data_IF_549422066810
#
_entry.id   IF_549422066810
#
_cell.length_a   1.000
_cell.length_b   1.000
_cell.length_c   1.000
_cell.angle_alpha   90.00
_cell.angle_beta   90.00
_cell.angle_gamma   90.00
#
_symmetry.space_group_name_H-M   'P 1'
#
loop_
_entity.id
_entity.type
_entity.pdbx_description
1 polymer ?
#
# COMPACT_ATOMS: atom_id res chain seq x y z
N UNK A 1 10.70 -22.52 -48.08
CA UNK A 1 10.12 -22.78 -47.00
C UNK A 1 11.13 -23.86 -45.51
N UNK A 2 12.56 -24.53 -46.52
CA UNK A 2 12.74 -25.22 -45.69
C UNK A 2 14.30 -24.78 -45.07
N UNK A 3 14.53 -23.75 -45.73
CA UNK A 3 16.19 -22.74 -45.72
C UNK A 3 15.70 -22.38 -44.06
N UNK A 4 14.45 -21.47 -44.35
CA UNK A 4 14.09 -20.56 -43.46
C UNK A 4 13.89 -21.17 -41.76
N UNK A 5 13.42 -22.38 -42.15
CA UNK A 5 13.24 -23.30 -40.94
C UNK A 5 14.47 -24.13 -40.42
N UNK A 6 15.28 -24.33 -41.72
CA UNK A 6 16.66 -24.30 -41.07
C UNK A 6 17.46 -22.83 -40.23
N UNK A 7 17.12 -21.82 -40.95
CA UNK A 7 18.05 -20.36 -40.09
C UNK A 7 17.23 -20.08 -38.88
N UNK A 8 16.20 -20.38 -38.50
CA UNK A 8 15.21 -19.98 -37.39
C UNK A 8 15.99 -21.21 -36.06
N UNK A 9 16.21 -22.54 -36.95
CA UNK A 9 16.05 -23.66 -35.79
C UNK A 9 17.84 -23.76 -35.62
N UNK A 10 18.86 -22.95 -35.96
CA UNK A 10 19.96 -23.12 -36.08
C UNK A 10 20.15 -21.35 -35.35
N UNK A 11 19.60 -20.55 -35.39
CA UNK A 11 19.13 -19.50 -34.82
C UNK A 11 19.18 -19.74 -33.29
N UNK A 12 17.76 -20.55 -33.07
CA UNK A 12 17.02 -21.37 -31.90
C UNK A 12 18.39 -21.65 -31.07
N UNK A 13 18.97 -22.84 -31.66
CA UNK A 13 20.12 -23.55 -30.86
C UNK A 13 21.23 -23.02 -30.51
N UNK A 14 21.67 -21.79 -31.39
CA UNK A 14 22.41 -20.72 -30.93
C UNK A 14 22.06 -19.81 -29.46
N UNK A 15 20.85 -19.57 -29.50
CA UNK A 15 20.37 -18.79 -28.36
C UNK A 15 20.22 -19.09 -27.63
N UNK A 16 20.37 -21.03 -27.54
CA UNK A 16 19.96 -21.72 -26.36
C UNK A 16 21.32 -22.39 -26.30
N UNK A 17 22.45 -22.03 -27.05
CA UNK A 17 23.44 -22.53 -26.27
C UNK A 17 24.61 -21.61 -25.53
N UNK A 18 24.20 -20.33 -26.04
CA UNK A 18 24.37 -18.87 -25.76
C UNK A 18 24.20 -18.48 -24.05
N UNK A 19 22.68 -18.92 -23.91
CA UNK A 19 21.94 -19.17 -22.52
C UNK A 19 22.47 -19.96 -21.74
N UNK A 20 23.05 -21.36 -22.05
CA UNK A 20 23.46 -22.37 -21.21
C UNK A 20 24.73 -21.54 -20.46
N UNK A 21 25.95 -20.91 -21.71
CA UNK A 21 27.46 -20.81 -20.95
C UNK A 21 27.18 -19.64 -20.35
N UNK A 22 26.13 -18.47 -20.49
CA UNK A 22 25.92 -16.93 -19.51
C UNK A 22 25.27 -18.05 -18.72
N UNK A 23 24.39 -18.63 -18.12
CA UNK A 23 24.28 -19.63 -17.04
C UNK A 23 25.68 -19.79 -16.18
N UNK A 24 26.37 -20.93 -16.94
CA UNK A 24 27.46 -20.99 -16.30
C UNK A 24 28.12 -20.26 -15.33
N UNK A 25 28.56 -18.85 -16.38
CA UNK A 25 29.25 -17.67 -15.90
C UNK A 25 28.57 -17.23 -14.59
N UNK A 26 26.86 -17.15 -14.59
CA UNK A 26 26.30 -16.81 -13.42
C UNK A 26 26.62 -17.48 -12.48
N UNK A 27 26.71 -18.56 -12.68
CA UNK A 27 26.47 -19.49 -11.30
C UNK A 27 28.13 -19.56 -10.70
N UNK A 28 29.08 -19.19 -11.18
CA UNK A 28 30.66 -19.04 -10.67
C UNK A 28 30.48 -17.75 -10.15
N UNK A 29 29.90 -16.53 -10.91
CA UNK A 29 29.41 -15.81 -10.04
C UNK A 29 28.70 -15.13 -8.39
N UNK A 30 27.40 -16.51 -8.75
CA UNK A 30 27.08 -16.66 -7.67
C UNK A 30 28.13 -17.44 -6.37
N UNK A 31 28.99 -18.66 -7.06
CA UNK A 31 29.80 -18.88 -5.91
C UNK A 31 30.58 -17.64 -5.35
N UNK A 32 31.15 -17.39 -6.42
CA UNK A 32 32.21 -16.48 -6.13
C UNK A 32 31.70 -15.26 -4.88
N UNK A 33 31.06 -14.35 -4.99
CA UNK A 33 29.83 -14.09 -3.99
C UNK A 33 29.59 -13.98 -3.20
N UNK A 34 28.99 -15.66 -2.76
CA UNK A 34 28.45 -16.53 -1.62
C UNK A 34 29.94 -16.70 -0.63
N UNK A 35 31.27 -16.53 -1.55
CA UNK A 35 32.73 -16.20 -0.43
C UNK A 35 33.03 -15.17 -0.48
N UNK A 36 32.63 -13.49 -1.18
CA UNK A 36 32.68 -12.69 -0.58
C UNK A 36 33.50 -12.56 -1.98
N UNK A 37 34.41 -12.47 -2.53
CA UNK A 37 35.45 -12.64 -3.78
C UNK A 37 34.32 -11.37 -4.95
N UNK A 38 34.47 -10.69 -4.33
CA UNK A 38 33.80 -9.62 -4.92
C UNK A 38 34.12 -8.89 -6.51
N UNK A 39 35.42 -8.95 -6.46
CA UNK A 39 36.56 -9.21 -8.34
C UNK A 39 35.87 -9.72 -9.23
N UNK A 40 36.04 -11.55 -8.34
CA UNK A 40 35.88 -12.47 -9.15
C UNK A 40 34.72 -12.51 -9.40
N UNK A 41 33.66 -12.71 -8.57
CA UNK A 41 32.17 -12.46 -8.59
C UNK A 41 31.77 -11.90 -10.09
N UNK A 42 32.39 -10.16 -9.97
CA UNK A 42 31.95 -9.39 -10.88
C UNK A 42 32.59 -9.80 -12.28
N UNK A 43 33.66 -9.93 -12.56
CA UNK A 43 34.01 -10.78 -13.54
C UNK A 43 33.28 -11.78 -14.30
N UNK A 44 32.87 -12.80 -13.19
CA UNK A 44 31.81 -13.64 -14.05
C UNK A 44 30.41 -13.50 -14.58
N UNK A 45 29.73 -12.35 -13.70
CA UNK A 45 28.86 -11.89 -14.07
C UNK A 45 28.58 -10.70 -15.21
N UNK A 46 30.04 -10.19 -15.22
CA UNK A 46 30.31 -9.14 -16.54
C UNK A 46 30.66 -10.27 -17.90
N UNK A 47 31.03 -11.24 -17.75
CA UNK A 47 30.67 -12.46 -18.48
C UNK A 47 29.70 -13.07 -19.14
N UNK A 48 29.02 -13.53 -18.17
CA UNK A 48 27.44 -13.47 -18.88
C UNK A 48 27.01 -12.88 -19.12
N UNK A 49 26.98 -11.57 -18.90
CA UNK A 49 26.77 -10.05 -19.62
C UNK A 49 26.97 -9.81 -21.08
N UNK A 50 28.26 -10.49 -21.33
CA UNK A 50 28.91 -10.09 -22.75
C UNK A 50 28.02 -11.08 -23.38
N UNK A 51 28.35 -12.46 -22.87
CA UNK A 51 27.38 -13.63 -23.83
C UNK A 51 26.45 -13.55 -24.27
N UNK A 52 25.43 -12.98 -22.91
CA UNK A 52 24.03 -12.58 -23.09
C UNK A 52 23.42 -11.43 -22.72
N UNK A 53 23.36 -10.18 -23.67
CA UNK A 53 23.11 -9.11 -23.27
C UNK A 53 21.79 -8.96 -22.41
N UNK A 54 20.60 -9.92 -22.65
CA UNK A 54 19.32 -9.66 -21.77
C UNK A 54 19.03 -11.06 -20.81
N UNK A 55 20.49 -11.70 -20.91
CA UNK A 55 19.86 -12.00 -19.42
C UNK A 55 19.81 -11.59 -17.56
N UNK A 56 19.29 -11.41 -17.45
CA UNK A 56 18.30 -10.44 -16.44
C UNK A 56 18.92 -11.07 -15.15
N UNK A 57 19.86 -12.28 -14.86
CA UNK A 57 20.86 -12.55 -13.82
C UNK A 57 21.80 -11.95 -13.89
N UNK A 58 22.59 -11.77 -15.04
CA UNK A 58 23.54 -10.98 -14.38
C UNK A 58 23.63 -9.79 -14.32
N UNK A 59 22.63 -9.03 -14.41
CA UNK A 59 22.43 -7.65 -14.24
C UNK A 59 21.87 -7.82 -12.59
N UNK A 60 21.47 -8.55 -12.32
CA UNK A 60 21.09 -8.90 -10.77
C UNK A 60 22.26 -9.29 -9.54
N UNK A 61 23.16 -10.05 -10.43
CA UNK A 61 24.38 -10.20 -9.81
C UNK A 61 25.30 -9.28 -9.73
N UNK A 62 25.28 -7.90 -10.95
CA UNK A 62 26.34 -6.94 -10.99
C UNK A 62 25.51 -5.61 -9.75
N UNK A 63 23.76 -5.72 -9.91
CA UNK A 63 23.66 -4.53 -8.66
C UNK A 63 23.90 -5.25 -7.25
N UNK A 64 23.82 -6.64 -7.04
CA UNK A 64 23.83 -6.72 -5.72
C UNK A 64 25.37 -6.31 -5.12
N UNK A 65 26.77 -6.96 -6.36
CA UNK A 65 27.60 -6.42 -5.74
C UNK A 65 27.84 -4.89 -5.66
N UNK A 66 27.50 -4.09 -6.33
CA UNK A 66 27.45 -2.40 -6.36
C UNK A 66 26.75 -2.20 -5.46
N UNK A 67 25.47 -2.76 -4.78
CA UNK A 67 24.69 -2.75 -3.24
C UNK A 67 26.06 -3.28 -1.70
N UNK A 68 26.25 -3.60 -2.48
CA UNK A 68 27.55 -4.27 -1.21
C UNK A 68 28.49 -3.33 -1.36
N UNK A 69 29.35 -3.23 -2.71
CA UNK A 69 30.13 -1.56 -2.30
C UNK A 69 29.43 0.19 -1.85
N UNK A 70 28.39 -0.04 -1.66
CA UNK A 70 27.33 1.22 -1.60
C UNK A 70 27.50 1.99 -2.39
N UNK A 71 27.80 1.98 -3.84
CA UNK A 71 27.35 2.78 -4.85
C UNK A 71 25.82 2.65 -5.83
N UNK A 72 25.09 2.78 -4.58
CA UNK A 72 23.94 3.11 -4.67
C UNK A 72 22.93 3.35 -5.95
N UNK A 73 23.70 4.22 -6.75
CA UNK A 73 23.39 5.03 -8.14
C UNK A 73 23.69 3.66 -9.31
N UNK A 74 24.22 3.37 -8.98
CA UNK A 74 25.21 1.85 -10.12
C UNK A 74 24.43 0.87 -9.70
N UNK A 75 24.23 0.24 -8.31
CA UNK A 75 23.24 -0.76 -7.96
C UNK A 75 21.48 -0.60 -8.77
N UNK A 76 21.42 0.62 -8.84
CA UNK A 76 20.01 1.15 -8.91
C UNK A 76 19.70 0.80 -10.43
N UNK A 77 20.87 1.26 -10.93
CA UNK A 77 21.03 1.16 -13.03
C UNK A 77 20.38 -0.58 -13.23
N UNK A 78 21.66 -1.47 -12.41
CA UNK A 78 21.82 -2.94 -12.84
C UNK A 78 20.46 -3.33 -12.57
N UNK A 79 19.93 -3.17 -11.09
CA UNK A 79 18.44 -3.75 -10.77
C UNK A 79 17.41 -3.12 -11.95
N UNK A 80 17.23 -2.26 -12.05
CA UNK A 80 16.04 -1.39 -13.10
C UNK A 80 16.89 -2.24 -14.62
N UNK A 81 18.03 -2.22 -15.07
CA UNK A 81 18.01 -3.41 -16.29
C UNK A 81 17.27 -4.25 -16.02
N UNK A 82 17.84 -5.04 -15.18
CA UNK A 82 17.45 -6.76 -14.74
C UNK A 82 15.73 -6.51 -15.17
N UNK A 83 15.05 -5.59 -14.33
CA UNK A 83 13.50 -5.50 -14.05
C UNK A 83 12.96 -5.22 -15.59
N UNK A 84 14.10 -3.95 -16.65
CA UNK A 84 13.30 -3.99 -18.06
C UNK A 84 13.05 -5.79 -18.82
N UNK A 85 14.58 -6.18 -18.55
CA UNK A 85 14.68 -7.50 -19.12
C UNK A 85 13.53 -8.46 -18.57
N UNK A 86 13.29 -9.04 -17.41
CA UNK A 86 12.74 -9.51 -16.52
C UNK A 86 12.01 -8.73 -15.40
N UNK A 87 10.24 -8.38 -15.80
CA UNK A 87 9.36 -7.65 -15.16
C UNK A 87 9.42 -8.16 -13.41
N UNK A 88 9.64 -9.65 -13.60
CA UNK A 88 9.13 -10.45 -12.27
C UNK A 88 10.37 -10.58 -11.38
N UNK A 89 11.46 -10.40 -12.25
CA UNK A 89 13.00 -10.61 -10.90
C UNK A 89 12.76 -10.16 -9.72
N UNK A 90 12.15 -11.23 -8.52
CA UNK A 90 11.70 -10.52 -7.29
C UNK A 90 13.49 -10.28 -6.78
N UNK A 91 14.83 -10.95 -6.89
CA UNK A 91 15.58 -10.61 -6.46
C UNK A 91 16.11 -8.90 -6.63
N UNK A 92 15.87 -8.71 -8.30
CA UNK A 92 16.18 -6.84 -8.22
C UNK A 92 14.72 -6.18 -7.36
N UNK A 93 13.18 -6.58 -7.57
CA UNK A 93 13.04 -5.80 -6.53
C UNK A 93 13.62 -5.42 -5.32
N UNK A 94 13.99 -6.67 -4.86
CA UNK A 94 14.73 -6.97 -2.91
C UNK A 94 15.81 -5.88 -3.07
N UNK A 95 16.54 -6.13 -4.39
CA UNK A 95 18.11 -5.31 -4.38
C UNK A 95 17.38 -3.15 -4.54
N UNK A 96 16.21 -3.28 -5.39
CA UNK A 96 15.63 -1.83 -5.34
C UNK A 96 15.24 -1.34 -3.64
N UNK A 97 14.34 -2.21 -2.93
CA UNK A 97 13.52 -2.16 -1.96
C UNK A 97 14.89 -1.75 -0.96
N UNK A 98 15.78 -2.94 -1.32
CA UNK A 98 17.29 -2.81 0.19
C UNK A 98 18.06 -1.23 -0.14
N UNK A 99 18.05 -0.95 -1.52
CA UNK A 99 18.45 0.63 -1.61
C UNK A 99 17.88 1.83 -1.01
N UNK A 100 16.11 1.23 -0.52
CA UNK A 100 15.79 2.32 -0.15
C UNK A 100 15.52 2.67 0.99
N UNK A 101 15.71 1.20 1.61
CA UNK A 101 15.79 0.98 3.17
C UNK A 101 17.27 1.19 3.44
N UNK A 102 18.51 1.41 2.70
CA UNK A 102 19.43 1.68 3.46
C UNK A 102 19.80 3.56 3.10
N UNK A 103 18.81 4.07 2.30
CA UNK A 103 19.01 5.25 2.81
C UNK A 103 17.59 6.44 3.20
N UNK A 104 16.97 5.14 4.17
CA UNK A 104 16.37 5.57 4.79
C UNK A 104 14.62 6.24 4.45
N UNK A 105 14.62 5.57 3.23
CA UNK A 105 13.00 5.72 2.35
C UNK A 105 12.36 4.70 3.29
N UNK A 106 11.48 4.32 3.60
CA UNK A 106 11.20 3.51 3.68
C UNK A 106 9.52 3.12 2.96
N UNK A 107 8.87 4.21 2.82
CA UNK A 107 8.08 4.55 1.73
C UNK A 107 8.18 3.72 0.51
N UNK A 108 9.52 4.44 0.15
CA UNK A 108 9.72 4.05 -1.38
C UNK A 108 10.37 2.37 -1.41
N UNK A 109 10.53 1.84 -0.11
CA UNK A 109 10.62 0.42 -0.15
C UNK A 109 9.12 -0.72 -0.39
N UNK A 110 8.23 0.48 0.26
CA UNK A 110 7.05 -0.89 0.15
C UNK A 110 6.75 -1.23 -1.45
N UNK A 111 6.17 -0.51 -2.35
CA UNK A 111 5.96 -0.91 -3.14
C UNK A 111 6.65 -2.18 -3.82
N UNK A 112 7.92 -2.29 -4.19
CA UNK A 112 9.00 -3.52 -4.49
C UNK A 112 9.07 -4.47 -3.70
N UNK A 113 8.68 -4.57 -2.43
CA UNK A 113 8.55 -5.19 -1.91
C UNK A 113 6.69 -6.41 -1.63
N UNK A 114 6.09 -5.24 -1.85
CA UNK A 114 4.65 -6.28 -2.02
C UNK A 114 4.67 -6.52 -3.23
N UNK A 115 5.23 -5.66 -4.26
CA UNK A 115 5.41 -6.68 -6.08
C UNK A 115 5.82 -7.94 -5.93
N UNK A 116 7.39 -7.84 -4.84
CA UNK A 116 7.99 -9.04 -5.01
C UNK A 116 7.58 -10.34 -3.88
N UNK A 117 6.68 -10.22 -3.06
CA UNK A 117 6.06 -11.17 -2.27
C UNK A 117 4.50 -11.42 -3.13
N UNK A 118 3.91 -10.76 -4.42
CA UNK A 118 2.92 -10.95 -5.06
C UNK A 118 3.42 -11.94 -6.01
N UNK A 119 4.52 -11.93 -6.78
CA UNK A 119 5.26 -13.06 -7.35
C UNK A 119 5.32 -14.30 -6.77
N UNK A 120 6.74 -14.32 -5.47
CA UNK A 120 6.69 -15.69 -4.60
C UNK A 120 6.75 -15.26 -3.44
N UNK A 121 5.20 -15.68 -3.45
CA UNK A 121 4.91 -15.55 -1.57
C UNK A 121 5.85 -17.09 -0.73
N UNK A 122 6.63 -17.22 -1.46
CA UNK A 122 7.60 -18.10 -0.77
C UNK A 122 9.21 -17.59 -0.44
N UNK A 123 9.44 -16.01 -0.97
CA UNK A 123 10.49 -15.42 -0.58
C UNK A 123 10.36 -14.73 0.34
N UNK A 124 11.13 -15.74 1.52
CA UNK A 124 11.15 -15.44 2.85
C UNK A 124 12.19 -13.95 3.14
N UNK A 125 13.30 -13.26 2.25
CA UNK A 125 13.79 -12.33 2.28
C UNK A 125 12.76 -10.98 2.49
N UNK A 126 12.21 -11.18 1.14
CA UNK A 126 11.02 -10.26 0.83
C UNK A 126 10.05 -9.54 2.35
N UNK A 127 9.67 -10.70 2.84
CA UNK A 127 8.89 -10.98 4.51
C UNK A 127 9.55 -10.30 5.22
N UNK A 128 10.87 -10.70 5.20
CA UNK A 128 11.71 -10.04 6.50
C UNK A 128 12.13 -8.95 6.22
N UNK A 129 12.52 -8.31 4.86
CA UNK A 129 12.47 -6.50 4.71
C UNK A 129 11.01 -6.46 4.79
N UNK A 130 10.07 -6.47 4.22
CA UNK A 130 8.24 -5.76 4.42
C UNK A 130 8.31 -5.81 6.41
N UNK A 131 8.82 -6.80 6.83
CA UNK A 131 8.66 -6.51 8.40
C UNK A 131 9.39 -5.54 9.32
N UNK A 132 10.83 -5.37 8.36
CA UNK A 132 11.59 -4.47 8.96
C UNK A 132 10.88 -2.80 8.11
N UNK A 133 10.56 -2.81 7.48
CA UNK A 133 9.83 -1.55 6.77
C UNK A 133 9.11 -1.33 7.22
N UNK A 134 7.58 -2.18 7.67
CA UNK A 134 6.48 -2.03 8.70
C UNK A 134 6.89 -1.32 10.04
N UNK A 135 7.91 -2.13 10.31
CA UNK A 135 8.12 -1.49 12.24
C UNK A 135 8.93 0.02 12.23
N UNK A 136 9.46 0.27 11.11
CA UNK A 136 10.52 1.46 10.95
C UNK A 136 9.06 2.69 10.64
N UNK A 137 8.01 2.16 9.88
CA UNK A 137 6.75 2.81 9.58
C UNK A 137 5.78 2.85 10.70
N UNK A 138 5.88 2.17 12.47
CA UNK A 138 5.39 2.13 13.01
C UNK A 138 4.16 1.42 12.71
N UNK A 139 3.80 0.60 12.03
CA UNK A 139 3.22 -0.47 11.56
C UNK A 139 3.58 -1.57 11.99
N UNK A 140 3.19 -1.68 13.53
CA UNK A 140 3.71 -3.34 14.23
C UNK A 140 2.79 -3.99 13.62
N UNK A 141 1.95 -4.51 13.72
CA UNK A 141 0.84 -4.97 13.10
C UNK A 141 1.16 -5.97 12.33
N UNK A 142 1.52 -5.23 11.03
CA UNK A 142 1.81 -5.64 9.91
C UNK A 142 3.37 -6.05 9.72
N UNK A 143 4.11 -5.42 10.54
CA UNK A 143 5.43 -5.68 10.71
C UNK A 143 5.23 -7.60 11.45
N UNK A 144 5.00 -7.76 12.67
CA UNK A 144 4.65 -8.78 13.16
C UNK A 144 3.90 -10.05 11.97
N UNK A 145 2.83 -9.80 11.25
CA UNK A 145 2.85 -10.87 10.00
C UNK A 145 3.96 -10.93 9.27
N UNK A 146 4.59 -9.98 8.99
CA UNK A 146 5.91 -9.98 7.91
C UNK A 146 6.68 -11.09 9.06
N UNK A 147 6.93 -10.90 9.68
CA UNK A 147 8.07 -11.48 10.24
C UNK A 147 7.81 -12.79 10.61
N UNK A 148 6.36 -12.96 10.95
CA UNK A 148 5.92 -14.33 11.21
C UNK A 148 5.57 -15.21 10.37
N UNK A 149 5.47 -15.02 9.17
CA UNK A 149 5.50 -15.19 7.57
C UNK A 149 6.81 -15.63 7.11
N UNK A 150 7.97 -14.74 7.65
CA UNK A 150 9.13 -15.00 7.37
C UNK A 150 9.59 -16.21 8.43
N UNK A 151 9.54 -16.33 9.49
CA UNK A 151 9.57 -17.05 10.62
C UNK A 151 9.51 -18.49 9.92
N UNK A 152 7.60 -18.70 9.61
CA UNK A 152 7.65 -19.81 8.68
C UNK A 152 7.67 -20.58 7.78
N UNK A 153 8.45 -19.67 6.84
CA UNK A 153 9.01 -20.00 5.69
C UNK A 153 10.06 -20.46 5.65
N UNK A 154 11.16 -19.74 7.13
CA UNK A 154 12.25 -20.75 7.07
C UNK A 154 12.35 -20.51 8.88
N UNK A 155 11.63 -21.59 9.37
CA UNK A 155 11.59 -21.83 10.94
C UNK A 155 12.82 -21.97 11.36
N UNK A 156 14.46 -22.40 10.55
CA UNK A 156 15.35 -22.17 11.33
C UNK A 156 15.97 -20.91 11.34
N UNK A 157 15.25 -19.89 10.83
CA UNK A 157 16.00 -18.64 10.82
C UNK A 157 15.94 -17.73 11.87
N UNK A 158 17.10 -17.85 12.67
CA UNK A 158 17.30 -16.88 14.34
C UNK A 158 16.57 -15.37 13.52
N UNK A 159 17.21 -14.99 12.87
CA UNK A 159 16.64 -13.43 12.70
C UNK A 159 14.95 -12.63 12.38
N UNK A 160 14.57 -13.88 11.64
CA UNK A 160 13.11 -13.85 11.99
C UNK A 160 12.38 -13.82 13.59
N UNK A 161 12.98 -15.09 13.38
CA UNK A 161 13.00 -15.65 15.28
C UNK A 161 12.98 -14.07 16.19
N UNK A 162 14.13 -13.90 16.09
CA UNK A 162 14.64 -12.82 17.38
C UNK A 162 13.56 -11.52 16.28
N UNK A 163 13.58 -10.79 15.84
CA UNK A 163 12.69 -10.32 14.80
C UNK A 163 11.55 -10.08 15.61
N UNK A 164 10.61 -11.03 15.19
CA UNK A 164 9.35 -11.42 16.10
C UNK A 164 9.15 -11.64 17.68
N UNK A 165 10.30 -11.83 18.23
CA UNK A 165 10.16 -11.72 19.82
C UNK A 165 10.74 -10.04 20.37
N UNK A 166 11.71 -9.61 19.26
CA UNK A 166 11.99 -8.15 19.73
C UNK A 166 10.00 -7.18 19.51
N UNK A 167 9.82 -7.45 18.23
CA UNK A 167 8.60 -6.84 18.09
C UNK A 167 7.49 -7.03 19.36
N UNK A 168 7.30 -8.29 19.77
CA UNK A 168 6.73 -9.07 20.57
C UNK A 168 7.19 -8.44 22.12
N UNK A 169 8.30 -7.83 22.50
CA UNK A 169 8.72 -7.34 23.99
C UNK A 169 8.87 -5.52 23.80
N UNK A 170 8.45 -5.29 22.40
CA UNK A 170 8.31 -3.57 22.12
C UNK A 170 7.56 -3.55 22.94
N UNK A 171 7.55 -2.19 23.44
CA UNK A 171 6.57 -1.42 24.47
C UNK A 171 5.38 -0.73 23.73
N UNK A 172 5.84 -0.09 22.54
CA UNK A 172 4.86 -0.07 21.46
C UNK A 172 3.72 -0.76 20.53
N UNK A 173 4.40 -2.26 20.87
CA UNK A 173 4.00 -3.59 20.17
C UNK A 173 2.21 -3.88 21.74
N UNK A 174 1.39 -3.96 20.89
CA UNK A 174 -0.05 -4.15 21.41
C UNK A 174 -0.52 -5.38 21.11
N UNK A 175 -1.76 -6.40 21.84
CA UNK A 175 -2.67 -7.21 21.26
C UNK A 175 -3.33 -6.36 20.46
N UNK A 176 -3.56 -5.17 20.28
CA UNK A 176 -4.20 -4.36 18.98
C UNK A 176 -3.15 -4.59 18.19
N UNK A 177 -1.68 -4.76 17.60
CA UNK A 177 -1.49 -4.81 17.07
C UNK A 177 -1.38 -6.06 16.04
N UNK A 178 -1.33 -7.15 17.46
CA UNK A 178 -1.90 -8.54 16.64
C UNK A 178 -3.13 -8.31 16.16
N UNK A 179 -4.01 -7.84 15.98
CA UNK A 179 -5.81 -8.23 15.34
C UNK A 179 -5.74 -6.61 13.99
N UNK A 180 -4.87 -5.86 14.07
CA UNK A 180 -4.69 -5.27 12.67
C UNK A 180 -3.89 -6.33 11.85
N UNK A 181 -3.35 -7.46 12.43
CA UNK A 181 -2.40 -8.40 11.57
C UNK A 181 -3.12 -9.52 11.47
N UNK A 182 -4.07 -9.47 11.68
CA UNK A 182 -5.30 -10.20 10.61
C UNK A 182 -5.66 -9.95 9.61
N UNK A 183 -5.42 -10.07 7.64
CA UNK A 183 -5.63 -9.58 7.88
C UNK A 183 -7.29 -9.24 7.51
N UNK A 184 -7.96 -7.95 7.96
CA UNK A 184 -8.78 -7.55 7.47
C UNK A 184 -9.29 -7.26 6.07
N UNK A 185 -9.89 -8.58 5.70
CA UNK A 185 -10.69 -8.60 4.06
C UNK A 185 -11.73 -7.81 4.23
N UNK A 186 -11.15 -6.50 3.41
CA UNK A 186 -11.83 -5.39 3.32
C UNK A 186 -13.23 -5.81 1.96
N UNK A 187 -12.36 -6.87 1.08
CA UNK A 187 -13.59 -7.79 0.02
C UNK A 187 -14.89 -7.99 0.54
N UNK A 188 -14.35 -8.79 1.46
CA UNK A 188 -15.42 -9.46 2.32
C UNK A 188 -16.49 -8.57 3.38
N UNK A 189 -15.75 -7.37 4.21
CA UNK A 189 -16.79 -6.69 4.58
C UNK A 189 -17.42 -5.97 4.00
N UNK A 190 -16.84 -5.27 2.81
CA UNK A 190 -17.39 -4.41 1.67
C UNK A 190 -18.69 -4.95 0.98
N UNK A 191 -18.79 -6.68 0.97
CA UNK A 191 -19.81 -7.81 0.61
C UNK A 191 -20.78 -7.55 1.23
N UNK A 192 -20.21 -7.62 2.90
CA UNK A 192 -21.50 -7.75 3.90
C UNK A 192 -22.56 -6.07 3.96
N UNK A 193 -21.97 -5.34 3.38
CA UNK A 193 -22.51 -3.86 3.13
C UNK A 193 -23.60 -4.18 2.51
N UNK A 194 -23.65 -4.84 0.89
CA UNK A 194 -24.47 -4.47 0.00
C UNK A 194 -25.70 -4.68 0.50
N UNK A 195 -26.05 -5.88 1.62
CA UNK A 195 -27.37 -6.46 2.83
C UNK A 195 -27.71 -5.64 3.75
N UNK A 196 -27.01 -4.74 3.93
CA UNK A 196 -27.45 -3.48 4.43
C UNK A 196 -28.31 -2.13 4.13
N UNK A 197 -29.55 -2.51 4.68
CA UNK A 197 -31.00 -1.09 4.42
C UNK A 197 -30.41 -0.08 4.80
N UNK A 198 -29.04 -0.03 5.89
CA UNK A 198 -28.57 1.84 6.66
C UNK A 198 -27.73 1.27 7.56
N UNK A 199 -26.76 2.20 6.65
CA UNK A 199 -25.12 2.39 6.91
C UNK A 199 -24.62 3.03 8.43
N UNK A 200 -24.15 2.99 9.42
CA UNK A 200 -23.44 3.36 10.16
C UNK A 200 -22.42 3.90 10.29
N UNK A 201 -22.06 4.93 11.06
CA UNK A 201 -20.91 5.64 10.89
C UNK A 201 -19.80 4.94 11.36
N UNK A 202 -19.62 3.69 12.07
CA UNK A 202 -18.26 2.73 11.75
C UNK A 202 -18.51 1.77 10.44
N UNK A 203 -19.82 1.75 9.88
CA UNK A 203 -19.43 0.91 8.53
C UNK A 203 -18.94 2.23 7.77
N UNK A 204 -18.84 3.48 7.45
CA UNK A 204 -18.35 3.87 6.37
C UNK A 204 -17.04 4.16 7.07
N UNK A 205 -16.51 4.55 8.30
CA UNK A 205 -14.99 4.80 8.52
C UNK A 205 -14.00 3.62 8.32
N UNK A 206 -14.88 2.35 8.16
CA UNK A 206 -14.55 0.72 8.20
C UNK A 206 -14.03 0.81 6.39
N UNK A 207 -14.91 1.17 5.75
CA UNK A 207 -14.81 0.85 4.30
C UNK A 207 -14.13 1.88 3.82
N UNK A 208 -13.73 3.17 4.54
CA UNK A 208 -13.19 4.38 4.19
C UNK A 208 -11.81 3.71 4.74
N UNK A 209 -11.33 3.67 5.84
CA UNK A 209 -9.71 2.89 6.17
C UNK A 209 -9.19 1.80 6.11
N UNK A 210 -10.45 0.57 5.36
CA UNK A 210 -9.93 -0.38 5.32
C UNK A 210 -9.72 -0.22 3.75
N UNK A 211 -9.98 0.07 2.69
CA UNK A 211 -10.10 0.57 1.21
C UNK A 211 -8.78 1.02 1.11
N UNK A 212 -8.50 2.13 1.99
CA UNK A 212 -7.43 3.39 1.61
C UNK A 212 -6.42 3.12 2.70
N UNK A 213 -4.70 2.79 2.99
CA UNK A 213 -3.83 3.33 3.98
C UNK A 213 -3.79 4.87 4.02
N UNK A 214 -4.88 4.74 4.84
CA UNK A 214 -5.08 6.41 5.30
C UNK A 214 -3.14 6.85 6.00
N UNK A 215 -3.23 6.25 6.61
CA UNK A 215 -1.52 6.25 7.67
C UNK A 215 -0.66 6.59 6.39
N UNK A 216 -0.53 6.23 5.16
CA UNK A 216 0.16 6.19 3.98
C UNK A 216 -0.35 7.04 2.83
N UNK A 217 -1.47 7.25 2.52
CA UNK A 217 -1.96 8.70 2.15
C UNK A 217 -1.70 10.07 2.74
N UNK A 218 -1.75 10.70 4.03
CA UNK A 218 -2.02 11.43 4.55
C UNK A 218 -0.30 12.17 4.80
N UNK A 219 0.11 13.01 4.38
CA UNK A 219 0.91 13.37 4.77
C UNK A 219 1.87 13.68 5.99
N UNK A 220 2.60 13.44 6.19
CA UNK A 220 3.08 13.29 7.58
C UNK A 220 3.52 14.38 8.57
N UNK A 221 3.09 15.78 7.92
CA UNK A 221 2.12 17.05 8.56
C UNK A 221 1.22 16.74 9.50
N UNK A 222 0.19 16.14 9.21
CA UNK A 222 -0.94 15.88 9.36
C UNK A 222 -0.98 14.61 10.99
N UNK A 223 0.26 13.96 10.91
CA UNK A 223 0.64 13.06 11.95
C UNK A 223 0.33 13.30 13.15
N UNK A 224 0.64 14.49 13.72
CA UNK A 224 0.32 15.52 15.46
C UNK A 224 -0.80 14.37 16.08
N UNK A 225 0.05 13.95 16.85
CA UNK A 225 -0.88 13.21 18.40
C UNK A 225 -1.69 13.45 18.97
N UNK A 226 -2.61 13.30 18.31
CA UNK A 226 -4.13 13.85 19.24
C UNK A 226 -4.37 12.78 20.30
N UNK A 227 -4.66 13.54 21.70
CA UNK A 227 -4.82 12.84 22.66
C UNK A 227 -6.48 12.56 22.16
N UNK A 228 -6.58 11.38 22.91
CA UNK A 228 -7.93 11.20 23.03
C UNK A 228 -8.80 10.81 24.03
N UNK A 229 -10.18 11.42 24.68
CA UNK A 229 -10.37 10.97 26.07
C UNK A 229 -11.13 9.67 26.12
N UNK A 230 -11.34 9.45 27.66
CA UNK A 230 -11.73 8.10 28.18
C UNK A 230 -13.17 7.97 27.32
N UNK A 231 -14.19 9.15 27.06
CA UNK A 231 -15.33 8.80 26.52
C UNK A 231 -15.34 8.12 25.31
N UNK A 232 -14.24 8.32 24.38
CA UNK A 232 -13.85 7.46 22.84
C UNK A 232 -13.84 6.58 23.41
N UNK A 233 -13.12 5.83 24.60
CA UNK A 233 -12.57 4.58 24.25
C UNK A 233 -13.20 3.97 25.15
N UNK A 234 -14.05 4.17 25.62
CA UNK A 234 -15.68 3.50 25.95
C UNK A 234 -16.14 3.48 25.24
N UNK A 235 -16.74 4.37 24.19
CA UNK A 235 -17.65 4.42 22.87
C UNK A 235 -17.01 3.16 21.65
N UNK A 236 -15.71 3.37 21.45
CA UNK A 236 -15.04 2.41 20.36
C UNK A 236 -14.94 1.18 21.25
N UNK A 237 -15.22 1.08 22.73
CA UNK A 237 -14.72 0.19 23.51
C UNK A 237 -13.74 -0.84 23.19
N UNK A 238 -13.67 -2.21 23.47
CA UNK A 238 -12.75 -3.07 23.36
C UNK A 238 -12.43 -3.80 22.08
N UNK A 239 -13.75 -3.76 21.05
CA UNK A 239 -13.60 -4.16 20.01
C UNK A 239 -12.05 -3.80 19.08
N UNK A 240 -10.71 -4.11 19.29
CA UNK A 240 -9.82 -3.66 18.56
C UNK A 240 -9.44 -3.65 16.90
N UNK A 241 -10.35 -3.66 16.51
CA UNK A 241 -10.11 -3.63 14.88
C UNK A 241 -10.68 -2.16 14.24
N UNK A 242 -12.08 -1.86 15.10
CA UNK A 242 -12.53 -0.54 15.22
C UNK A 242 -11.87 0.61 15.71
N UNK A 243 -10.92 0.65 16.70
CA UNK A 243 -9.94 1.77 17.11
C UNK A 243 -8.98 1.40 16.13
N UNK A 244 -8.15 0.57 15.17
CA UNK A 244 -7.30 1.08 14.64
C UNK A 244 -7.85 1.60 13.01
N UNK A 245 -8.72 1.21 12.97
CA UNK A 245 -9.37 1.84 11.47
C UNK A 245 -10.01 3.08 11.82
N UNK A 246 -10.61 3.13 12.67
CA UNK A 246 -11.72 4.31 13.18
C UNK A 246 -10.29 5.78 13.72
N UNK A 247 -9.51 5.05 14.66
CA UNK A 247 -8.84 6.25 15.59
C UNK A 247 -7.88 6.88 14.31
N UNK A 248 -7.31 6.73 13.34
CA UNK A 248 -6.70 7.66 12.46
C UNK A 248 -7.10 8.61 11.54
N UNK A 249 -8.69 8.38 11.21
CA UNK A 249 -9.70 8.94 11.14
C UNK A 249 -10.03 10.14 11.59
N UNK A 250 -9.79 9.87 13.59
CA UNK A 250 -9.89 10.84 14.15
C UNK A 250 -9.14 11.73 14.34
N UNK A 251 -7.75 11.34 13.77
CA UNK A 251 -6.48 12.22 14.42
C UNK A 251 -6.54 13.11 13.08
N UNK A 252 -6.61 12.57 12.19
CA UNK A 252 -6.69 13.46 10.76
C UNK A 252 -7.90 14.53 10.27
N UNK A 253 -8.28 14.48 10.87
CA UNK A 253 -9.83 15.23 11.87
C UNK A 253 -10.50 14.76 9.62
N UNK A 254 -10.51 13.66 9.43
CA UNK A 254 -11.25 13.11 8.39
C UNK A 254 -12.75 12.52 8.83
N UNK A 255 -12.83 12.21 9.88
CA UNK A 255 -14.49 12.18 10.63
C UNK A 255 -14.12 12.77 11.99
N UNK A 256 -15.26 13.21 12.55
CA UNK A 256 -15.48 13.98 13.80
C UNK A 256 -15.91 13.50 14.58
N UNK A 257 -15.84 14.01 16.28
CA UNK A 257 -16.62 13.13 17.41
C UNK A 257 -17.98 13.97 17.67
N UNK A 258 -18.89 13.53 17.96
CA UNK A 258 -19.68 13.79 18.32
C UNK A 258 -19.64 15.16 19.41
N UNK A 259 -20.41 15.84 19.75
CA UNK A 259 -20.09 16.93 20.98
C UNK A 259 -20.23 16.50 22.37
N UNK A 260 -20.41 15.40 22.88
CA UNK A 260 -20.46 14.15 23.83
C UNK A 260 -19.10 13.26 24.14
N UNK A 261 -17.98 13.74 23.26
CA UNK A 261 -16.75 13.20 22.76
C UNK A 261 -16.92 11.87 22.37
N UNK A 262 -17.88 11.05 22.03
CA UNK A 262 -18.04 9.82 21.70
C UNK A 262 -18.03 9.91 20.16
N UNK A 263 -17.98 8.51 19.22
CA UNK A 263 -18.10 8.59 17.99
C UNK A 263 -19.03 8.37 17.42
N UNK A 264 -20.09 8.03 18.30
CA UNK A 264 -21.50 7.42 17.73
C UNK A 264 -21.49 6.07 16.89
N UNK A 265 -20.65 5.03 17.17
CA UNK A 265 -20.80 4.31 16.09
C UNK A 265 -21.67 3.30 15.36
N UNK A 266 -22.88 3.55 15.98
CA UNK A 266 -24.23 2.22 15.56
C UNK A 266 -25.32 3.29 15.23
N UNK A 267 -24.33 4.91 15.39
CA UNK A 267 -25.49 5.72 14.61
C UNK A 267 -25.99 5.74 13.09
N UNK A 268 -26.94 6.12 12.41
CA UNK A 268 -26.88 6.07 11.24
C UNK A 268 -26.02 7.55 10.37
N UNK A 269 -25.33 7.12 9.67
CA UNK A 269 -24.63 7.84 8.57
C UNK A 269 -25.75 8.99 7.32
N UNK A 270 -25.46 10.05 7.59
CA UNK A 270 -26.56 10.72 6.26
C UNK A 270 -25.61 11.13 4.84
N UNK A 271 -26.12 11.19 3.76
CA UNK A 271 -25.67 11.33 2.64
C UNK A 271 -24.73 12.99 2.82
N UNK A 272 -25.00 13.84 3.52
CA UNK A 272 -24.66 15.08 3.88
C UNK A 272 -23.16 14.96 4.80
N UNK A 273 -23.36 14.20 5.71
CA UNK A 273 -22.12 13.24 6.72
C UNK A 273 -20.72 12.68 5.79
N UNK A 274 -21.22 11.57 5.17
CA UNK A 274 -20.71 10.92 3.85
C UNK A 274 -20.16 11.93 2.68
N UNK A 275 -20.60 12.59 2.56
CA UNK A 275 -20.02 14.12 1.82
C UNK A 275 -18.78 14.32 2.35
N UNK A 276 -18.92 14.95 3.65
CA UNK A 276 -18.10 15.94 4.08
C UNK A 276 -17.15 15.00 4.97
N UNK A 277 -17.29 13.87 5.07
CA UNK A 277 -15.96 12.99 5.41
C UNK A 277 -15.09 12.81 4.28
N UNK A 278 -16.17 12.12 2.80
CA UNK A 278 -15.19 12.19 1.37
C UNK A 278 -14.47 13.78 1.61
N UNK A 279 -14.92 14.76 1.82
CA UNK A 279 -14.28 15.87 1.36
C UNK A 279 -12.97 16.15 2.02
N UNK A 280 -12.99 15.89 3.75
CA UNK A 280 -12.12 16.03 4.74
C UNK A 280 -10.86 15.02 3.96
N UNK A 281 -11.06 13.79 3.69
CA UNK A 281 -10.13 12.78 3.50
C UNK A 281 -9.51 12.89 2.08
N UNK A 282 -10.25 13.85 1.27
CA UNK A 282 -9.61 14.17 -0.21
C UNK A 282 -8.62 15.61 0.13
N UNK A 283 -9.21 16.88 1.01
CA UNK A 283 -8.18 17.49 1.50
C UNK A 283 -6.91 17.40 2.18
N UNK A 284 -7.26 16.40 2.84
CA UNK A 284 -5.79 15.63 3.47
C UNK A 284 -4.91 14.98 2.83
N UNK A 285 -5.44 13.88 1.95
CA UNK A 285 -4.74 13.62 0.82
C UNK A 285 -3.91 14.49 -0.65
N UNK A 286 -4.71 15.33 -0.84
CA UNK A 286 -4.28 16.00 -1.04
C UNK A 286 -3.69 17.43 -1.11
N UNK A 287 -3.54 17.34 -0.08
CA UNK A 287 -2.76 18.72 1.12
C UNK A 287 -3.10 20.13 0.35
N UNK A 288 -4.66 20.15 0.13
CA UNK A 288 -5.33 21.55 -0.23
C UNK A 288 -6.86 21.78 0.11
N UNK A 289 -6.53 22.44 1.08
CA UNK A 289 -7.53 23.37 1.52
C UNK A 289 -8.52 23.76 0.86
N UNK A 290 -7.96 24.37 -0.20
CA UNK A 290 -9.37 24.95 -0.86
C UNK A 290 -10.50 23.92 -1.60
N UNK A 291 -10.55 23.06 -1.66
CA UNK A 291 -11.46 21.62 -1.71
C UNK A 291 -12.77 21.80 -0.60
N UNK A 292 -12.40 23.03 0.49
CA UNK A 292 -13.80 22.58 1.70
C UNK A 292 -14.45 23.88 1.02
N UNK A 293 -13.67 25.06 0.34
CA UNK A 293 -14.19 26.56 0.20
C UNK A 293 -14.98 26.74 -1.45
N UNK A 294 -14.23 25.96 -2.15
CA UNK A 294 -14.37 26.27 -3.77
C UNK A 294 -15.31 26.74 -4.53
N UNK A 295 -16.71 26.22 -3.79
CA UNK A 295 -17.84 26.33 -4.49
C UNK A 295 -18.81 27.56 -4.07
N UNK A 296 -18.15 28.82 -3.50
CA UNK A 296 -19.49 29.85 -2.54
C UNK A 296 -19.91 30.38 -3.48
N UNK A 297 -20.36 30.16 -5.10
CA UNK A 297 -21.06 30.83 -5.78
C UNK A 297 -22.49 31.06 -6.18
N UNK A 298 -23.00 31.53 -4.67
CA UNK A 298 -24.45 31.65 -5.06
C UNK A 298 -25.76 31.13 -5.18
N UNK A 299 -25.47 30.33 -6.51
CA UNK A 299 -26.17 29.17 -7.19
C UNK A 299 -26.39 28.04 -6.54
N UNK A 300 -27.54 27.61 -5.91
CA UNK A 300 -28.16 26.65 -5.54
C UNK A 300 -28.15 25.80 -6.19
N UNK A 301 -27.38 24.52 -6.44
CA UNK A 301 -27.56 23.84 -7.67
C UNK A 301 -28.43 22.27 -6.92
N UNK A 302 -28.66 22.08 -5.56
CA UNK A 302 -29.31 20.59 -5.32
C UNK A 302 -30.71 21.40 -4.08
N UNK A 303 -32.05 20.76 -4.57
CA UNK A 303 -32.98 21.91 -4.12
C UNK A 303 -32.99 21.85 -2.65
N UNK A 304 -32.46 20.53 -1.78
CA UNK A 304 -32.80 20.13 -0.83
C UNK A 304 -31.10 20.90 -0.04
N UNK A 305 -30.17 21.36 -0.34
CA UNK A 305 -28.77 21.75 -0.01
C UNK A 305 -28.54 23.20 -0.39
N UNK A 306 -29.35 24.13 0.23
CA UNK A 306 -28.44 25.86 0.87
C UNK A 306 -27.21 26.23 0.75
N UNK A 307 -27.02 27.19 -0.48
CA UNK A 307 -25.71 27.15 -0.13
C UNK A 307 -24.90 27.65 0.78
N UNK A 308 -25.75 27.91 2.21
CA UNK A 308 -25.50 28.24 3.46
C UNK A 308 -25.68 26.67 4.15
N UNK A 309 -25.58 25.69 3.70
CA UNK A 309 -25.37 24.55 4.87
C UNK A 309 -23.97 24.23 4.31
N UNK A 310 -23.63 23.54 5.92
CA UNK A 310 -22.48 23.53 6.33
C UNK A 310 -21.68 22.68 5.43
N UNK A 311 -22.30 21.17 5.11
CA UNK A 311 -22.22 20.43 4.05
C UNK A 311 -21.94 21.06 2.55
N UNK A 312 -22.49 22.33 2.47
CA UNK A 312 -22.66 22.70 0.37
C UNK A 312 -21.51 22.10 -0.17
N UNK A 313 -20.63 22.72 0.53
CA UNK A 313 -19.12 22.55 -0.74
C UNK A 313 -18.82 21.13 -0.92
N UNK A 314 -19.34 20.16 -0.11
CA UNK A 314 -18.62 19.00 -0.30
C UNK A 314 -19.72 18.20 -0.53
N UNK A 315 -20.83 18.39 -0.88
CA UNK A 315 -22.08 17.87 -1.55
C UNK A 315 -21.64 18.16 -3.05
N UNK A 316 -21.19 19.35 -3.25
CA UNK A 316 -21.29 19.89 -4.75
C UNK A 316 -19.98 19.09 -5.06
N UNK A 317 -17.95 19.04 -4.03
CA UNK A 317 -17.41 18.63 -4.35
C UNK A 317 -17.47 17.09 -4.69
N UNK A 318 -18.27 15.82 -4.27
CA UNK A 318 -18.53 14.58 -4.50
C UNK A 318 -18.91 14.76 -5.72
N UNK A 319 -20.28 15.46 -5.49
CA UNK A 319 -21.12 14.91 -7.00
C UNK A 319 -20.13 15.47 -8.52
N UNK A 320 -19.65 17.01 -8.42
CA UNK A 320 -18.79 16.84 -9.65
C UNK A 320 -17.59 16.33 -9.96
N UNK A 321 -16.96 15.43 -9.12
CA UNK A 321 -16.08 14.63 -8.98
C UNK A 321 -16.65 13.25 -9.57
N UNK A 322 -18.00 13.16 -9.13
CA UNK A 322 -18.80 11.85 -9.96
C UNK A 322 -18.47 10.90 -9.04
N UNK A 323 -18.04 11.38 -7.81
CA UNK A 323 -17.76 10.45 -6.20
C UNK A 323 -19.20 9.78 -5.77
N UNK A 324 -20.10 10.55 -5.40
CA UNK A 324 -21.37 10.57 -4.85
C UNK A 324 -22.51 11.27 -5.56
N UNK A 325 -23.86 10.66 -6.30
CA UNK A 325 -24.39 11.20 -6.91
C UNK A 325 -26.08 11.65 -6.11
N UNK A 326 -26.28 12.76 -6.68
CA UNK A 326 -27.52 12.98 -6.24
C UNK A 326 -28.92 11.89 -6.89
N UNK A 327 -30.06 12.39 -6.67
CA UNK A 327 -31.46 11.41 -7.31
C UNK A 327 -31.57 11.51 -8.71
N UNK A 328 -32.63 10.87 -9.41
CA UNK A 328 -32.88 11.59 -10.17
C UNK A 328 -33.63 12.84 -10.67
N UNK A 329 -34.23 13.18 -9.97
CA UNK A 329 -34.51 14.36 -9.99
C UNK A 329 -34.32 15.61 -9.20
N UNK A 330 -32.80 15.40 -8.95
CA UNK A 330 -32.02 16.59 -8.82
C UNK A 330 -31.52 16.83 -7.16
N UNK A 331 -32.91 16.33 -6.32
CA UNK A 331 -32.38 15.86 -4.84
C UNK A 331 -31.17 15.28 -4.45
N UNK A 332 -30.44 15.72 -3.65
CA UNK A 332 -29.16 15.15 -3.07
C UNK A 332 -29.66 14.21 -1.86
N UNK A 333 -30.71 14.81 -1.21
CA UNK A 333 -30.70 13.95 0.16
C UNK A 333 -30.04 14.35 1.00
N UNK A 334 -29.68 15.32 1.70
CA UNK A 334 -28.64 15.87 2.50
C UNK A 334 -28.99 14.69 4.14
N UNK A 335 -29.90 15.10 4.48
CA UNK A 335 -30.46 14.63 5.76
C UNK A 335 -30.80 13.06 5.40
N UNK A 336 -30.80 12.25 4.52
CA UNK A 336 -31.07 10.94 4.43
C UNK A 336 -30.45 9.66 4.20
N UNK A 337 -30.94 8.90 4.94
CA UNK A 337 -29.37 7.62 5.25
C UNK A 337 -29.40 6.80 3.77
N UNK A 338 -28.81 6.15 3.96
CA UNK A 338 -28.39 5.22 2.57
C UNK A 338 -28.01 3.80 2.48
N UNK A 339 -28.30 2.96 1.86
CA UNK A 339 -27.81 1.32 1.26
C UNK A 339 -26.33 1.20 1.77
N UNK A 340 -26.07 0.16 1.93
CA UNK A 340 -24.65 -0.30 1.94
C UNK A 340 -24.13 -0.11 0.07
N UNK A 341 -25.37 -0.55 -0.76
CA UNK A 341 -25.29 -0.55 -1.95
C UNK A 341 -24.31 1.08 -2.34
N UNK A 342 -25.09 1.90 -2.24
CA UNK A 342 -25.10 3.52 -2.61
C UNK A 342 -23.26 3.74 -1.76
N UNK A 343 -22.96 3.29 -0.42
CA UNK A 343 -21.78 3.43 0.16
C UNK A 343 -20.61 2.91 -0.90
N UNK A 344 -20.76 1.27 -1.33
CA UNK A 344 -20.09 0.73 -1.69
C UNK A 344 -18.94 1.61 -3.62
N UNK A 345 -20.39 1.92 -3.95
CA UNK A 345 -20.26 2.57 -4.94
C UNK A 345 -19.59 3.59 -4.98
N UNK A 346 -20.04 4.16 -3.64
CA UNK A 346 -19.12 6.08 -3.75
C UNK A 346 -17.47 5.45 -3.52
N UNK A 347 -17.40 4.34 -2.44
CA UNK A 347 -15.70 3.96 -2.08
C UNK A 347 -15.19 3.50 -3.54
N UNK A 348 -16.01 2.52 -4.43
CA UNK A 348 -14.92 2.69 -5.28
C UNK A 348 -14.83 3.48 -6.48
N UNK A 349 -16.05 4.69 -6.73
CA UNK A 349 -15.38 5.97 -7.40
C UNK A 349 -14.36 6.99 -6.86
N UNK A 350 -14.31 6.77 -5.54
CA UNK A 350 -14.13 7.55 -4.66
C UNK A 350 -12.22 6.76 -5.08
N UNK A 351 -11.84 5.77 -5.32
CA UNK A 351 -11.02 4.85 -5.34
C UNK A 351 -10.12 5.25 -6.93
N UNK A 352 -11.25 5.19 -8.20
CA UNK A 352 -10.73 5.35 -9.40
C UNK A 352 -10.50 6.69 -9.13
N UNK A 353 -11.48 7.71 -8.73
CA UNK A 353 -10.95 9.61 -8.83
C UNK A 353 -9.60 9.86 -8.35
N UNK A 354 -8.74 8.67 -7.20
CA UNK A 354 -7.69 8.90 -6.69
C UNK A 354 -6.78 8.51 -7.52
N UNK A 355 -7.35 7.29 -8.30
CA UNK A 355 -5.95 6.77 -8.89
C UNK A 355 -5.96 7.57 -10.28
N UNK A 356 -6.70 8.28 -10.84
CA UNK A 356 -7.21 9.09 -12.25
C UNK A 356 -5.87 10.49 -11.94
N UNK A 357 -6.26 10.78 -11.05
CA UNK A 357 -5.37 11.97 -10.17
C UNK A 357 -3.97 12.03 -9.76
N UNK A 358 -3.60 10.34 -9.98
CA UNK A 358 -1.91 9.95 -9.36
C UNK A 358 -1.14 9.64 -10.95
N UNK A 359 -1.92 9.21 -12.00
CA UNK A 359 -1.62 9.37 -13.55
C UNK A 359 -1.68 10.38 -14.48
#
# INVERSE_FOLDING_TARGET
MKFWFSLIFTALILNFALADEAEEHYQKGVDFFSKVKLVEAKREFEAARKIDPNFAKAYEGLGSIELKKKTFRTAKKYFNKALELDSNSTQALLGLAQISILQKKEFEALPYLKKSVLIDSTKYSAYLLLGRVYFKLEQFGRAYNAYKTASKLSPQSLEAQLKLKQLQDFAGFSEVDLLSSEDFDIESFLKKLEGKSRITRSDFAIALAGTFDIRELVKEKYLKKRIFSDSLAIDLGSRLRSNYLIKPLLEFQILELAPDGTFGREESITKGELALGIQNFLVKIYDDPSLSSQYLDGTQVFPDVPTSHYCYNAVFLVTSRGILSANFDGVFGVNSTFDGKLLMKTIQNLKRNIELASN
#
